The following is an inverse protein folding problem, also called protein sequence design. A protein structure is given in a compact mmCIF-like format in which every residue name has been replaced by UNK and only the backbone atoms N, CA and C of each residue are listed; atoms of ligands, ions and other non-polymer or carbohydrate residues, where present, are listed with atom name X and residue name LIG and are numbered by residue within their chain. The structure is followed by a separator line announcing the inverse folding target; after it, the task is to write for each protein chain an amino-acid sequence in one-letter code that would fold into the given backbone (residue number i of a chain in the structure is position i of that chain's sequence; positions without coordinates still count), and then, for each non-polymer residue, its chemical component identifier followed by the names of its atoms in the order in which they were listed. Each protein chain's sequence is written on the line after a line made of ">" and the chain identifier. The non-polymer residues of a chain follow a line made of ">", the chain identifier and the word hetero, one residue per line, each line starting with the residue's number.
data_IF_442068183345
#
_entry.id   IF_442068183345
#
_cell.length_a   1.000
_cell.length_b   1.000
_cell.length_c   1.000
_cell.angle_alpha   90.00
_cell.angle_beta   90.00
_cell.angle_gamma   90.00
#
_symmetry.space_group_name_H-M   'P 1'
#
loop_
_entity.id
_entity.type
_entity.pdbx_description
1 polymer ?
#
# COMPACT_ATOMS: atom_id res chain seq x y z
N UNK A 1 14.99 -51.68 4.04
CA UNK A 1 15.77 -50.15 2.52
C UNK A 1 14.11 -49.46 2.26
N UNK A 2 13.27 -50.76 1.82
CA UNK A 2 12.04 -49.97 1.18
C UNK A 2 11.18 -49.00 1.99
N UNK A 3 11.49 -49.40 3.18
CA UNK A 3 10.48 -48.06 4.16
C UNK A 3 11.25 -46.89 4.42
N UNK A 4 12.26 -47.20 4.96
CA UNK A 4 13.23 -45.55 4.56
C UNK A 4 13.42 -45.04 3.48
N UNK A 5 13.22 -45.43 2.02
CA UNK A 5 13.05 -44.96 0.78
C UNK A 5 11.46 -43.83 0.57
N UNK A 6 10.18 -44.97 1.20
CA UNK A 6 9.36 -44.34 1.25
C UNK A 6 8.88 -43.11 2.28
N UNK A 7 10.08 -42.95 3.31
CA UNK A 7 9.67 -42.33 4.08
C UNK A 7 10.54 -40.57 3.44
N UNK A 8 11.14 -41.05 3.10
CA UNK A 8 12.06 -39.81 2.20
C UNK A 8 11.51 -39.30 1.21
N UNK A 9 10.47 -39.93 0.05
CA UNK A 9 9.97 -39.67 -0.79
C UNK A 9 8.93 -38.84 -0.12
N UNK A 10 8.05 -39.50 1.04
CA UNK A 10 6.61 -38.39 1.35
C UNK A 10 7.59 -37.45 2.49
N UNK A 11 8.89 -37.17 2.71
CA UNK A 11 9.32 -35.48 3.22
C UNK A 11 9.59 -34.87 2.04
N UNK A 12 10.18 -35.56 1.13
CA UNK A 12 10.02 -34.81 -0.02
C UNK A 12 9.12 -34.38 -1.04
N UNK A 13 8.15 -34.82 -0.70
CA UNK A 13 6.46 -34.39 -1.49
C UNK A 13 6.52 -33.53 -0.49
N UNK A 14 6.65 -33.72 1.03
CA UNK A 14 5.91 -32.58 1.68
C UNK A 14 6.78 -31.16 1.66
N UNK A 15 8.13 -31.19 1.78
CA UNK A 15 8.81 -30.21 1.22
C UNK A 15 8.78 -29.51 0.08
N UNK A 16 8.40 -29.56 -0.78
CA UNK A 16 7.79 -29.59 -2.19
C UNK A 16 6.67 -29.10 -1.96
N UNK A 17 6.23 -29.53 -1.93
CA UNK A 17 4.48 -28.79 -1.51
C UNK A 17 4.57 -27.78 -0.38
N UNK A 18 5.16 -27.94 0.53
CA UNK A 18 5.95 -26.64 1.74
C UNK A 18 6.06 -25.77 0.86
N UNK A 19 7.08 -25.55 0.09
CA UNK A 19 7.96 -24.96 -1.10
C UNK A 19 7.02 -23.77 -1.96
N UNK A 20 5.63 -25.08 -2.77
CA UNK A 20 5.41 -24.66 -3.69
C UNK A 20 3.90 -23.76 -3.11
N UNK A 21 3.39 -23.91 -1.81
CA UNK A 21 3.24 -23.02 -1.41
C UNK A 21 3.47 -21.88 -0.62
N UNK A 22 4.35 -22.07 -0.12
CA UNK A 22 5.26 -20.44 -0.06
C UNK A 22 5.38 -19.27 -1.38
N UNK A 23 5.94 -20.46 -2.39
CA UNK A 23 5.99 -19.63 -3.82
C UNK A 23 4.70 -18.55 -3.89
N UNK A 24 3.45 -19.65 -3.97
CA UNK A 24 2.15 -19.19 -3.86
C UNK A 24 1.87 -17.86 -3.14
N UNK A 25 1.69 -18.38 -1.54
CA UNK A 25 1.48 -16.65 -0.55
C UNK A 25 2.35 -15.69 -1.07
N UNK A 26 3.86 -16.03 -1.14
CA UNK A 26 4.43 -14.65 -1.74
C UNK A 26 4.00 -14.15 -3.42
N UNK A 27 3.22 -14.34 -3.51
CA UNK A 27 2.93 -13.61 -5.09
C UNK A 27 2.03 -13.74 -5.06
N UNK A 28 0.25 -13.88 -3.75
CA UNK A 28 -1.00 -13.37 -4.51
C UNK A 28 -0.83 -11.65 -4.60
N UNK A 29 -1.52 -11.87 -5.46
CA UNK A 29 -1.96 -10.18 -6.06
C UNK A 29 -2.79 -9.45 -5.45
N UNK A 30 -3.69 -8.80 -5.82
CA UNK A 30 -4.76 -7.58 -5.03
C UNK A 30 -5.20 -6.74 -6.49
N UNK A 31 -6.32 -7.51 -7.02
CA UNK A 31 -7.08 -6.30 -8.13
C UNK A 31 -8.02 -5.53 -6.86
N UNK A 32 -8.94 -4.28 -7.31
CA UNK A 32 -9.91 -3.58 -6.37
C UNK A 32 -10.89 -4.31 -5.34
N UNK A 33 -11.41 -5.21 -6.24
CA UNK A 33 -12.09 -6.47 -5.65
C UNK A 33 -11.68 -7.17 -4.76
N UNK A 34 -9.91 -8.03 -4.51
CA UNK A 34 -9.46 -8.12 -4.15
C UNK A 34 -9.31 -7.37 -2.59
N UNK A 35 -8.87 -6.09 -2.72
CA UNK A 35 -8.76 -5.25 -1.67
C UNK A 35 -9.68 -4.97 -0.97
N UNK A 36 -11.33 -4.96 -1.77
CA UNK A 36 -12.11 -4.59 -0.90
C UNK A 36 -12.87 -5.41 0.03
N UNK A 37 -12.71 -7.08 -0.84
CA UNK A 37 -13.05 -7.93 0.00
C UNK A 37 -12.57 -8.60 1.48
N UNK A 38 -10.82 -8.26 1.61
CA UNK A 38 -10.12 -8.68 2.11
C UNK A 38 -10.65 -7.63 3.42
N UNK A 39 -10.49 -6.51 3.23
CA UNK A 39 -11.10 -5.23 3.78
C UNK A 39 -12.38 -5.23 4.69
N UNK A 40 -13.79 -5.95 3.91
CA UNK A 40 -14.53 -6.38 4.18
C UNK A 40 -14.42 -7.80 5.69
N UNK A 41 -13.45 -8.69 5.13
CA UNK A 41 -13.17 -9.89 6.49
C UNK A 41 -12.83 -9.02 7.31
N UNK A 42 -11.54 -8.21 7.41
CA UNK A 42 -11.20 -7.65 8.46
C UNK A 42 -12.43 -6.89 9.12
N UNK A 43 -13.21 -5.67 8.73
CA UNK A 43 -14.04 -5.24 9.20
C UNK A 43 -15.13 -6.04 10.04
N UNK A 44 -15.57 -7.40 9.92
CA UNK A 44 -15.99 -8.56 10.03
C UNK A 44 -15.61 -8.80 11.81
N UNK A 45 -14.15 -8.75 11.69
CA UNK A 45 -13.53 -9.39 12.70
C UNK A 45 -12.81 -8.32 13.81
N UNK A 46 -13.38 -7.26 13.01
CA UNK A 46 -13.43 -5.53 14.70
C UNK A 46 -14.46 -5.70 15.22
N UNK A 47 -14.10 -5.43 16.95
CA UNK A 47 -15.12 -4.56 18.00
C UNK A 47 -15.12 -3.44 17.68
N UNK A 48 -14.17 -2.97 17.05
CA UNK A 48 -13.93 -1.42 17.60
C UNK A 48 -13.41 -0.13 16.48
N UNK A 49 -14.22 0.88 16.55
CA UNK A 49 -14.21 1.52 15.54
C UNK A 49 -13.24 1.33 14.78
N UNK A 50 -12.83 1.60 13.49
CA UNK A 50 -11.59 1.72 13.30
C UNK A 50 -10.96 2.67 11.97
N UNK A 51 -10.67 3.70 12.12
CA UNK A 51 -10.38 4.25 11.13
C UNK A 51 -8.79 4.29 10.10
N UNK A 52 -8.46 4.10 9.21
CA UNK A 52 -6.96 3.61 8.28
C UNK A 52 -7.32 4.73 6.59
N UNK A 53 -5.99 5.18 6.37
CA UNK A 53 -6.08 6.39 5.71
C UNK A 53 -4.83 5.17 4.57
N UNK A 54 -5.33 4.43 3.78
CA UNK A 54 -4.82 3.60 2.81
C UNK A 54 -3.91 4.33 1.51
N UNK A 55 -2.85 4.12 1.39
CA UNK A 55 -1.44 4.67 0.39
C UNK A 55 -1.12 3.91 -0.63
N UNK A 56 -0.31 4.55 -1.46
CA UNK A 56 0.56 3.24 -2.52
C UNK A 56 -0.31 2.40 -3.43
N UNK A 57 0.24 1.83 -3.51
CA UNK A 57 -0.41 0.94 -4.79
C UNK A 57 -2.09 0.77 -4.76
N UNK A 58 -2.38 0.49 -3.13
CA UNK A 58 -3.33 0.41 -2.96
C UNK A 58 -4.83 1.26 -3.12
N UNK A 59 -4.18 2.76 -2.95
CA UNK A 59 -4.60 3.92 -2.80
C UNK A 59 -5.33 3.81 -4.47
N UNK A 60 -4.31 3.92 -4.96
CA UNK A 60 -3.72 3.74 -6.36
C UNK A 60 -5.54 3.26 -7.38
N UNK A 61 -5.11 1.78 -6.66
CA UNK A 61 -6.62 0.82 -7.19
C UNK A 61 -7.46 1.13 -6.79
N UNK A 62 -7.94 1.50 -5.71
CA UNK A 62 -9.35 1.70 -5.00
C UNK A 62 -10.33 2.87 -5.70
N UNK A 63 -9.07 4.05 -5.54
CA UNK A 63 -9.73 5.45 -5.78
C UNK A 63 -9.47 5.82 -7.40
N UNK A 64 -8.08 5.45 -7.66
CA UNK A 64 -7.40 6.53 -8.72
C UNK A 64 -7.14 5.49 -10.34
N UNK A 65 -7.86 4.36 -10.20
CA UNK A 65 -8.10 3.53 -11.02
C UNK A 65 -6.62 2.68 -11.85
N UNK A 66 -6.07 2.66 -10.90
CA UNK A 66 -4.62 2.04 -11.70
C UNK A 66 -5.15 0.07 -11.94
N UNK A 67 -4.69 0.14 -13.27
CA UNK A 67 -5.33 -0.83 -13.98
C UNK A 67 -3.71 -2.08 -13.58
N UNK A 68 -3.67 -2.05 -12.52
CA UNK A 68 -2.77 -3.53 -11.89
C UNK A 68 -2.88 -4.20 -10.81
N UNK A 69 -2.43 -5.18 -10.50
CA UNK A 69 -2.83 -5.70 -9.18
C UNK A 69 -1.73 -5.17 -7.85
N UNK A 70 -1.71 -5.18 -6.85
CA UNK A 70 -0.80 -4.88 -5.36
C UNK A 70 -0.62 -6.24 -4.49
N UNK A 71 0.71 -5.92 -3.99
CA UNK A 71 0.97 -7.17 -3.11
C UNK A 71 0.49 -7.13 -1.51
N UNK A 72 0.51 -5.93 -1.42
CA UNK A 72 0.18 -5.31 0.13
C UNK A 72 -0.59 -4.18 -0.03
N UNK A 73 -1.48 -3.83 1.33
CA UNK A 73 -2.61 -2.31 1.47
C UNK A 73 -1.63 -1.93 2.50
N UNK A 74 -0.97 -0.96 2.08
CA UNK A 74 0.00 0.09 2.73
C UNK A 74 -0.91 1.13 3.65
N UNK A 75 -0.56 0.80 5.07
CA UNK A 75 -1.58 1.89 5.65
C UNK A 75 -0.43 3.22 6.24
N UNK A 76 -1.02 4.38 5.44
CA UNK A 76 -0.09 5.65 6.31
C UNK A 76 -0.16 6.10 7.57
N UNK A 77 -1.47 5.67 8.17
CA UNK A 77 -2.03 6.31 9.71
C UNK A 77 -3.34 5.30 9.76
N UNK A 78 -3.58 4.97 10.97
CA UNK A 78 -4.45 4.46 11.20
C UNK A 78 -5.02 4.57 13.09
N UNK A 79 -6.29 5.14 13.04
CA UNK A 79 -7.04 4.86 14.42
C UNK A 79 -7.77 3.64 14.89
N UNK A 80 -7.71 2.98 15.90
CA UNK A 80 -6.44 2.75 16.44
C UNK A 80 -4.96 2.73 15.73
N UNK A 81 -4.12 2.56 16.14
CA UNK A 81 -3.12 2.15 15.44
C UNK A 81 -2.51 0.81 15.02
N UNK A 82 -2.19 0.95 13.45
CA UNK A 82 -2.37 -0.42 13.04
C UNK A 82 -1.99 -1.88 13.57
N UNK A 83 -0.88 -1.18 14.13
CA UNK A 83 0.09 -2.55 15.26
C UNK A 83 -1.15 -2.78 16.09
N UNK A 84 -2.29 -2.06 16.75
CA UNK A 84 -3.27 -3.05 17.43
C UNK A 84 -4.20 -3.72 16.43
N UNK A 85 -4.30 -3.20 15.38
CA UNK A 85 -4.96 -4.30 14.33
C UNK A 85 -4.20 -5.83 14.44
N UNK A 86 -2.60 -6.02 14.45
CA UNK A 86 -1.84 -7.03 14.07
C UNK A 86 -2.73 -8.30 14.28
N UNK A 87 -3.17 -8.79 15.45
CA UNK A 87 -3.82 -10.21 15.67
C UNK A 87 -4.75 -10.22 14.74
N UNK A 88 -5.59 -9.45 13.89
CA UNK A 88 -7.11 -9.98 13.19
C UNK A 88 -6.63 -9.87 11.68
N UNK A 89 -4.68 -8.53 11.77
CA UNK A 89 -4.49 -8.60 9.97
C UNK A 89 -3.48 -10.68 9.55
N UNK A 90 -3.11 -10.73 10.99
CA UNK A 90 -2.12 -11.83 10.93
C UNK A 90 -3.42 -13.02 11.33
N UNK A 91 -4.40 -12.83 11.58
CA UNK A 91 -5.38 -14.08 11.47
C UNK A 91 -6.23 -14.55 10.10
N UNK A 92 -6.34 -13.26 8.99
CA UNK A 92 -7.07 -13.20 8.06
C UNK A 92 -5.55 -13.93 7.42
N UNK A 93 -4.49 -13.35 7.43
CA UNK A 93 -3.25 -13.78 6.51
C UNK A 93 -2.67 -15.16 6.34
N UNK A 94 -3.43 -16.01 7.69
CA UNK A 94 -2.83 -17.59 7.58
C UNK A 94 -4.24 -18.62 7.28
N UNK A 95 -5.47 -17.56 7.30
CA UNK A 95 -6.61 -17.81 6.86
C UNK A 95 -6.85 -18.33 5.24
N UNK A 96 -6.10 -17.55 4.66
CA UNK A 96 -6.35 -16.82 3.55
C UNK A 96 -4.64 -17.12 2.41
N UNK A 97 -3.48 -17.76 3.23
CA UNK A 97 -2.05 -17.97 3.18
C UNK A 97 -1.50 -16.76 2.39
N UNK A 98 -2.22 -15.76 2.97
CA UNK A 98 -1.72 -14.50 2.60
C UNK A 98 0.11 -14.13 3.21
N UNK A 99 0.61 -13.08 3.19
CA UNK A 99 1.81 -12.84 3.82
C UNK A 99 1.49 -12.03 5.31
N UNK A 100 1.91 -12.44 5.75
CA UNK A 100 1.88 -12.13 7.32
C UNK A 100 1.38 -10.13 7.88
N UNK A 101 2.24 -9.44 6.35
CA UNK A 101 2.22 -7.96 6.27
C UNK A 101 1.68 -7.70 4.74
N UNK A 102 0.43 -8.54 4.67
CA UNK A 102 0.00 -7.78 3.48
C UNK A 102 -1.35 -6.63 3.80
N UNK A 103 -1.70 -6.43 5.24
CA UNK A 103 -1.51 -5.10 5.24
C UNK A 103 -0.35 -4.81 6.25
N UNK A 104 -0.09 -3.71 6.34
CA UNK A 104 1.20 -3.00 7.40
C UNK A 104 1.18 -1.30 7.15
N UNK A 105 1.61 -0.82 7.83
CA UNK A 105 2.68 0.35 8.43
C UNK A 105 3.36 1.07 8.09
N UNK A 106 4.22 0.18 6.89
CA UNK A 106 5.87 0.35 6.58
C UNK A 106 5.76 2.23 6.06
N UNK A 107 5.01 2.77 5.00
CA UNK A 107 4.71 3.74 4.73
C UNK A 107 4.61 4.71 5.31
N UNK A 108 4.64 5.00 6.72
CA UNK A 108 4.52 6.00 7.30
C UNK A 108 5.29 7.03 7.69
N UNK A 109 6.42 6.41 7.16
CA UNK A 109 7.56 6.98 7.25
C UNK A 109 7.73 8.40 5.73
N UNK A 110 6.47 8.16 4.97
CA UNK A 110 5.98 9.29 3.88
C UNK A 110 5.72 10.05 4.67
N UNK A 111 4.53 10.15 5.87
CA UNK A 111 3.50 11.03 5.99
C UNK A 111 4.30 12.82 6.43
N UNK A 112 5.56 12.97 6.37
CA UNK A 112 6.92 14.12 6.70
C UNK A 112 6.57 14.61 5.83
N UNK A 113 6.72 13.51 4.36
CA UNK A 113 6.52 14.39 2.63
C UNK A 113 5.84 14.41 2.08
N UNK A 114 3.83 14.69 2.83
CA UNK A 114 3.19 15.02 2.63
C UNK A 114 2.90 16.39 2.68
N UNK A 115 2.23 17.85 2.25
CA UNK A 115 2.02 18.87 2.56
C UNK A 115 0.97 18.37 3.93
N UNK A 116 1.25 19.29 4.85
CA UNK A 116 0.56 19.48 6.00
C UNK A 116 -0.96 19.32 5.85
N UNK A 117 -1.53 19.63 5.03
CA UNK A 117 -3.36 19.97 4.50
C UNK A 117 -3.47 18.66 4.39
N UNK A 118 -3.02 17.52 3.84
CA UNK A 118 -3.01 16.67 2.86
C UNK A 118 -4.40 16.02 3.85
N UNK A 119 -4.73 15.77 4.87
CA UNK A 119 -5.85 15.14 5.77
C UNK A 119 -6.93 15.80 5.42
N UNK A 120 -7.26 16.87 4.50
CA UNK A 120 -8.36 17.49 4.19
C UNK A 120 -8.52 17.07 3.07
N UNK A 121 -7.88 16.65 2.08
CA UNK A 121 -7.77 16.18 0.59
C UNK A 121 -8.39 14.52 0.56
N UNK A 122 -8.34 14.04 2.00
CA UNK A 122 -8.34 12.41 1.77
C UNK A 122 -10.03 11.97 0.96
N UNK A 123 -9.58 10.98 0.31
CA UNK A 123 -10.83 10.44 -0.14
C UNK A 123 -11.24 8.93 0.20
N UNK A 124 -13.01 9.16 0.83
CA UNK A 124 -13.20 8.50 1.68
C UNK A 124 -14.17 7.13 0.76
N UNK A 125 -13.51 5.73 0.92
CA UNK A 125 -14.02 5.00 0.02
C UNK A 125 -15.34 4.35 0.36
N UNK A 126 -16.05 4.07 -1.18
CA UNK A 126 -17.56 4.66 -0.76
C UNK A 126 -18.25 2.82 -0.67
N UNK A 127 -17.43 2.49 -0.05
CA UNK A 127 -17.84 0.60 0.37
C UNK A 127 -18.04 0.57 1.46
N UNK A 128 -19.56 0.16 2.00
CA UNK A 128 -20.17 -0.21 3.42
C UNK A 128 -19.34 -1.40 4.06
N UNK A 129 -18.84 -0.74 5.39
CA UNK A 129 -18.47 -1.05 6.23
C UNK A 129 -18.75 -0.97 7.90
N UNK A 130 -18.88 -1.84 8.42
CA UNK A 130 -19.57 -1.70 10.15
C UNK A 130 -18.64 -1.03 11.07
N UNK A 131 -17.23 -1.50 10.73
CA UNK A 131 -16.33 -0.85 12.00
C UNK A 131 -15.38 -0.09 11.12
N UNK A 132 -14.95 -0.33 10.15
CA UNK A 132 -13.78 0.30 9.44
C UNK A 132 -14.42 1.68 8.60
N UNK A 133 -13.76 2.81 8.70
CA UNK A 133 -13.98 3.44 7.84
C UNK A 133 -12.46 3.89 7.07
N UNK A 134 -12.77 3.60 5.62
CA UNK A 134 -11.47 3.58 5.08
C UNK A 134 -11.10 5.30 3.84
N UNK A 135 -10.05 5.52 4.36
CA UNK A 135 -9.95 6.88 3.16
C UNK A 135 -8.73 6.03 2.50
N UNK A 136 -8.42 7.09 1.81
CA UNK A 136 -6.83 6.93 0.72
C UNK A 136 -6.47 8.29 0.40
N UNK A 137 -4.93 8.51 -0.07
CA UNK A 137 -4.46 9.92 -0.21
C UNK A 137 -5.24 10.22 -1.46
N UNK A 138 -5.28 11.65 -1.92
CA UNK A 138 -5.92 12.05 -2.55
C UNK A 138 -5.34 11.88 -3.80
N UNK A 139 -5.31 12.69 -5.16
CA UNK A 139 -4.38 11.72 -6.40
C UNK A 139 -3.01 12.44 -6.79
N UNK A 140 -3.05 14.07 -5.82
CA UNK A 140 -1.80 14.51 -5.63
C UNK A 140 -0.86 14.31 -4.85
N UNK A 141 -1.41 14.21 -3.63
CA UNK A 141 -0.79 13.12 -2.30
C UNK A 141 -0.14 11.91 -2.53
N UNK A 142 -1.12 11.50 -3.14
CA UNK A 142 -0.45 9.78 -4.09
C UNK A 142 0.68 10.13 -4.89
N UNK A 143 0.78 11.10 -6.22
CA UNK A 143 1.64 11.81 -6.88
C UNK A 143 3.08 12.32 -6.36
N UNK A 144 2.79 12.95 -4.72
CA UNK A 144 3.55 13.69 -3.99
C UNK A 144 4.75 12.20 -3.71
N UNK A 145 4.09 11.68 -2.76
CA UNK A 145 4.14 9.84 -2.01
C UNK A 145 5.28 9.04 -3.11
N UNK A 146 4.94 9.06 -4.03
CA UNK A 146 5.70 8.44 -5.45
C UNK A 146 6.99 9.13 -5.91
N UNK A 147 6.88 10.21 -6.09
CA UNK A 147 7.99 11.10 -6.30
C UNK A 147 9.29 11.33 -5.65
N UNK A 148 9.02 11.23 -4.08
CA UNK A 148 9.46 10.94 -2.92
C UNK A 148 10.24 9.51 -2.92
N UNK A 149 9.30 8.63 -3.24
CA UNK A 149 9.80 7.23 -3.10
C UNK A 149 10.02 6.69 -4.08
N UNK A 150 10.14 7.07 -5.41
CA UNK A 150 10.57 6.93 -6.91
C UNK A 150 11.42 5.26 -7.24
N UNK A 151 10.51 4.17 -6.92
CA UNK A 151 10.64 3.38 -7.54
C UNK A 151 10.35 2.66 -9.04
N UNK A 152 10.74 1.53 -9.46
CA UNK A 152 10.02 1.40 -10.93
C UNK A 152 8.49 1.36 -10.95
N UNK A 153 8.43 1.19 -10.25
CA UNK A 153 6.75 0.78 -9.98
C UNK A 153 6.04 2.55 -9.57
N UNK A 154 6.39 2.77 -9.00
CA UNK A 154 6.08 4.25 -8.74
C UNK A 154 6.12 5.35 -10.07
N UNK A 155 7.12 5.16 -10.60
CA UNK A 155 7.87 6.06 -12.04
C UNK A 155 6.20 5.71 -12.74
N UNK A 156 5.75 4.27 -13.27
CA UNK A 156 4.51 3.95 -13.93
C UNK A 156 3.03 4.17 -13.67
N UNK A 157 2.96 4.37 -12.16
CA UNK A 157 2.13 4.91 -11.42
C UNK A 157 2.05 6.05 -11.62
N UNK A 158 2.90 7.42 -11.58
CA UNK A 158 2.90 8.66 -11.74
C UNK A 158 2.87 8.92 -13.41
N UNK A 159 2.98 8.15 -14.18
CA UNK A 159 2.69 8.08 -15.48
C UNK A 159 1.61 8.24 -15.98
N UNK A 160 0.64 7.11 -14.99
CA UNK A 160 -0.55 7.27 -14.79
C UNK A 160 -1.30 7.87 -14.03
N UNK A 161 -1.38 8.70 -13.24
CA UNK A 161 -1.62 9.17 -12.78
C UNK A 161 -1.80 11.11 -12.94
N UNK A 162 -0.69 10.81 -13.71
CA UNK A 162 -0.83 12.18 -14.94
C UNK A 162 -0.82 13.71 -14.18
N UNK A 163 0.34 14.15 -13.40
CA UNK A 163 0.76 15.36 -12.86
C UNK A 163 -0.04 16.38 -14.17
N UNK A 164 -0.53 17.10 -13.32
CA UNK A 164 -1.03 18.34 -14.41
C UNK A 164 -0.82 19.92 -13.85
N UNK A 165 -1.04 21.14 -14.18
CA UNK A 165 -0.43 21.97 -13.98
C UNK A 165 -1.02 22.39 -12.64
N UNK A 166 -2.10 22.08 -12.60
CA UNK A 166 -3.05 22.15 -11.33
C UNK A 166 -2.52 21.74 -10.17
N UNK A 167 -1.53 20.59 -9.97
CA UNK A 167 -1.31 19.90 -8.78
C UNK A 167 0.35 20.45 -8.50
N UNK A 168 1.13 21.67 -9.31
CA UNK A 168 1.88 22.18 -9.18
C UNK A 168 2.09 22.88 -8.14
N UNK A 169 1.10 23.78 -7.26
CA UNK A 169 1.49 24.76 -6.33
C UNK A 169 1.27 23.29 -5.09
N UNK A 170 0.61 22.03 -4.81
CA UNK A 170 1.00 21.20 -3.75
C UNK A 170 2.01 20.75 -3.71
N UNK A 171 2.77 20.43 -4.83
CA UNK A 171 3.55 19.38 -4.81
C UNK A 171 5.04 20.31 -4.53
N UNK A 172 4.87 21.46 -4.93
CA UNK A 172 5.90 22.56 -4.56
C UNK A 172 6.05 22.95 -3.20
N UNK A 173 5.01 22.74 -2.65
CA UNK A 173 4.85 23.10 -0.99
C UNK A 173 4.98 21.65 -0.13
N UNK A 174 5.32 20.66 -1.23
CA UNK A 174 5.64 19.41 -0.53
C UNK A 174 7.13 19.49 -0.47
N UNK A 175 7.90 19.65 -1.87
CA UNK A 175 9.10 19.91 -2.02
C UNK A 175 10.04 21.29 -1.45
N UNK A 176 9.26 22.18 -0.89
CA UNK A 176 9.58 22.86 0.31
C UNK A 176 9.72 22.74 1.63
N UNK A 177 9.07 21.81 2.16
CA UNK A 177 8.83 21.52 3.36
C UNK A 177 9.80 19.89 3.24
N UNK A 178 10.11 19.11 1.75
CA UNK A 178 11.19 18.26 2.37
C UNK A 178 12.13 18.56 2.14
N UNK A 179 12.60 19.62 1.30
CA UNK A 179 14.17 20.30 1.22
C UNK A 179 14.52 20.76 2.88
N UNK A 180 13.96 21.14 3.86
CA UNK A 180 14.26 21.06 5.11
C UNK A 180 14.87 19.79 5.72
N UNK A 181 14.71 18.84 5.59
CA UNK A 181 15.06 17.65 6.12
C UNK A 181 15.31 16.62 5.34
N UNK A 182 15.53 16.52 3.84
CA UNK A 182 15.78 15.89 2.70
C UNK A 182 16.17 16.30 1.38
N UNK A 183 16.83 17.36 1.57
CA UNK A 183 17.20 18.37 0.55
C UNK A 183 17.43 17.08 -0.83
N UNK A 184 18.21 15.93 -0.83
CA UNK A 184 17.93 15.42 -2.20
C UNK A 184 17.06 14.89 -2.71
N UNK A 185 16.01 14.27 -1.55
CA UNK A 185 14.86 14.06 -2.56
C UNK A 185 13.98 15.47 -2.85
N UNK A 186 13.67 16.53 -2.53
CA UNK A 186 13.26 17.19 -2.65
C UNK A 186 14.19 18.21 -4.37
N UNK A 187 15.22 17.95 -4.56
CA UNK A 187 15.80 18.16 -5.76
C UNK A 187 15.94 17.42 -6.32
N UNK A 188 16.04 16.06 -6.31
CA UNK A 188 15.47 14.88 -7.76
C UNK A 188 13.79 14.77 -7.63
N UNK A 189 13.00 15.62 -7.19
CA UNK A 189 11.40 15.50 -7.22
C UNK A 189 11.44 17.00 -8.64
N UNK A 190 12.24 18.18 -7.95
CA UNK A 190 12.52 19.10 -9.29
C UNK A 190 12.81 19.22 -10.46
N UNK A 191 13.97 17.97 -10.26
CA UNK A 191 14.49 17.75 -11.80
C UNK A 191 13.37 16.72 -12.81
N UNK A 192 13.13 16.14 -11.97
CA UNK A 192 12.03 15.12 -12.79
C UNK A 192 10.64 15.68 -12.92
N UNK A 193 10.26 17.23 -12.44
CA UNK A 193 8.72 17.96 -12.82
C UNK A 193 9.91 19.28 -14.06
N UNK A 194 11.00 19.16 -14.24
CA UNK A 194 11.69 19.94 -15.20
C UNK A 194 11.43 19.26 -16.33
N UNK A 195 11.93 18.22 -16.37
CA UNK A 195 11.97 16.97 -17.39
C UNK A 195 10.89 16.82 -17.60
N UNK A 196 9.91 16.95 -17.53
CA UNK A 196 8.44 16.69 -17.76
C UNK A 196 7.67 17.97 -18.25
N UNK A 197 8.53 19.10 -18.14
CA UNK A 197 8.65 20.50 -18.36
C UNK A 197 6.83 20.45 -17.71
N UNK A 198 6.59 20.30 -16.59
CA UNK A 198 5.78 20.58 -15.46
C UNK A 198 6.55 21.98 -14.71
N UNK A 199 7.47 22.23 -14.69
CA UNK A 199 8.15 23.82 -14.24
C UNK A 199 9.27 23.96 -14.95
#
# INVERSE_FOLDING_TARGET
>A
MLGILLLLIAILILLYSLFIYILYTMNTKFGKEGIVSLLRELDQTLSIQTQIIVCGGAAGILVHGLERDTLDINILAGEPPVAQLSKHIISLANKHGLPEKWINDGAKGYIDYLPDDFRDRLIRLKATFKHIKVYALSRVDLIIMKLAAFRPEDIEDIVFLKPETKDIPTITSAIDKISRFDAKTAHRIELYLKEKGLV
#
